data_IF_627674832485
#
_entry.id   IF_627674832485
#
_cell.length_a   1.000
_cell.length_b   1.000
_cell.length_c   1.000
_cell.angle_alpha   90.00
_cell.angle_beta   90.00
_cell.angle_gamma   90.00
#
_symmetry.space_group_name_H-M   'P 1'
#
loop_
_entity.id
_entity.type
_entity.pdbx_description
1 polymer ?
#
# COMPACT_ATOMS: atom_id res chain seq x y z
N UNK A 1 -9.14 -9.82 14.53
CA UNK A 1 -8.44 -10.74 12.55
C UNK A 1 -7.53 -9.40 12.15
N UNK A 2 -6.83 -9.17 11.49
CA UNK A 2 -5.79 -8.21 11.36
C UNK A 2 -5.39 -8.45 9.77
N UNK A 3 -5.50 -7.05 9.00
CA UNK A 3 -5.40 -7.22 7.39
C UNK A 3 -4.33 -6.60 7.19
N UNK A 4 -3.53 -7.34 6.44
CA UNK A 4 -2.19 -6.06 5.83
C UNK A 4 -2.36 -6.26 4.13
N UNK A 5 -2.23 -4.51 3.54
CA UNK A 5 -2.74 -4.50 2.31
C UNK A 5 -1.25 -3.78 1.79
N UNK A 6 -0.53 -4.73 0.91
CA UNK A 6 0.48 -4.66 -0.02
C UNK A 6 0.29 -3.94 -1.29
N UNK A 7 1.30 -3.46 -1.97
CA UNK A 7 1.27 -3.09 -3.46
C UNK A 7 2.17 -1.91 -3.84
N UNK A 8 2.24 -1.57 -4.55
CA UNK A 8 3.06 -0.24 -5.45
C UNK A 8 2.50 0.99 -4.95
N UNK A 9 3.19 2.18 -5.08
CA UNK A 9 2.97 3.14 -4.65
C UNK A 9 1.88 3.51 -6.14
N UNK A 10 0.72 4.75 -5.32
CA UNK A 10 -0.13 5.00 -6.09
C UNK A 10 -1.37 3.86 -6.71
N UNK A 11 -0.79 2.47 -6.42
CA UNK A 11 -2.25 1.57 -6.67
C UNK A 11 -3.64 1.73 -6.16
N UNK A 12 -3.65 2.60 -5.05
CA UNK A 12 -4.87 3.02 -3.82
C UNK A 12 -5.50 1.88 -3.05
N UNK A 13 -4.16 1.33 -2.00
CA UNK A 13 -4.38 0.80 -1.12
C UNK A 13 -4.68 1.66 -0.02
N UNK A 14 -4.60 3.23 0.72
CA UNK A 14 -5.28 3.81 1.45
C UNK A 14 -6.62 3.78 1.06
N UNK A 15 -7.24 3.89 -0.03
CA UNK A 15 -8.64 4.37 -0.37
C UNK A 15 -9.16 3.31 -0.31
N UNK A 16 -8.71 1.90 -0.88
CA UNK A 16 -9.50 0.49 -0.78
C UNK A 16 -9.51 0.01 0.84
N UNK A 17 -8.68 0.38 1.61
CA UNK A 17 -8.36 -0.13 2.86
C UNK A 17 -9.35 0.46 4.43
N UNK A 18 -9.44 1.80 3.64
CA UNK A 18 -10.66 2.72 4.50
C UNK A 18 -12.11 2.23 4.56
N UNK A 19 -12.03 2.39 2.77
CA UNK A 19 -13.65 1.31 2.72
C UNK A 19 -13.70 0.29 3.15
N UNK A 20 -13.16 -1.07 3.33
CA UNK A 20 -13.20 -2.19 3.31
C UNK A 20 -13.17 -2.19 5.13
N UNK A 21 -12.33 -1.61 5.86
CA UNK A 21 -12.28 -1.04 7.22
C UNK A 21 -13.57 -0.86 7.82
N UNK A 22 -14.24 0.41 7.15
CA UNK A 22 -15.65 1.01 7.56
C UNK A 22 -16.60 -0.08 7.08
N UNK A 23 -16.78 -0.99 6.11
CA UNK A 23 -17.78 -1.76 5.72
C UNK A 23 -17.58 -2.85 6.61
N UNK A 24 -16.07 -3.64 6.81
CA UNK A 24 -16.60 -4.69 8.19
C UNK A 24 -16.68 -4.11 9.62
N UNK A 25 -16.45 -3.09 9.63
CA UNK A 25 -16.59 -2.31 10.95
C UNK A 25 -15.08 -2.74 11.68
N UNK A 26 -14.08 -2.73 11.26
CA UNK A 26 -12.58 -2.92 11.24
C UNK A 26 -12.03 -0.83 11.55
N UNK A 27 -11.02 -1.05 12.60
CA UNK A 27 -10.26 0.41 12.68
C UNK A 27 -9.60 0.33 11.16
N UNK A 28 -8.59 1.43 10.79
CA UNK A 28 -8.00 1.78 9.65
C UNK A 28 -7.09 2.64 9.86
N UNK A 29 -5.42 1.88 10.02
CA UNK A 29 -4.88 2.73 9.83
C UNK A 29 -3.67 2.47 8.60
N UNK A 30 -3.46 4.17 7.97
CA UNK A 30 -2.37 4.61 6.95
C UNK A 30 -1.31 4.76 7.40
N UNK A 31 -0.33 3.75 6.74
CA UNK A 31 1.50 3.85 7.42
C UNK A 31 2.01 5.03 7.09
N UNK A 32 1.71 5.35 5.93
CA UNK A 32 2.42 6.66 5.41
C UNK A 32 1.97 7.98 6.40
N UNK A 33 0.70 7.90 6.63
CA UNK A 33 0.62 8.96 7.80
C UNK A 33 0.55 9.00 9.07
N UNK A 34 0.85 7.40 9.46
CA UNK A 34 1.45 7.24 10.71
C UNK A 34 2.79 7.82 10.46
N UNK A 35 3.64 7.19 9.45
CA UNK A 35 5.07 8.26 9.26
C UNK A 35 5.33 9.87 9.75
N UNK A 36 4.37 10.25 8.73
CA UNK A 36 4.42 11.63 8.89
C UNK A 36 4.03 12.21 9.93
N UNK A 37 2.93 11.54 10.91
CA UNK A 37 3.00 11.94 12.06
C UNK A 37 4.14 11.63 13.25
N UNK A 38 5.15 10.74 12.91
CA UNK A 38 6.14 10.65 13.64
C UNK A 38 7.21 11.73 13.14
N UNK A 39 7.27 11.62 12.09
CA UNK A 39 8.31 11.88 11.04
C UNK A 39 8.45 13.71 10.64
N UNK A 40 7.45 14.02 10.75
CA UNK A 40 6.84 15.49 10.03
C UNK A 40 6.68 15.13 8.49
N UNK A 41 8.02 14.45 7.69
CA UNK A 41 7.47 14.22 6.03
C UNK A 41 8.07 12.64 6.04
N UNK A 42 7.25 12.13 4.85
CA UNK A 42 8.25 11.24 4.11
C UNK A 42 9.34 10.89 3.73
N UNK A 43 9.80 12.48 3.38
CA UNK A 43 11.31 12.41 3.54
C UNK A 43 12.68 12.66 4.82
N UNK A 44 11.82 12.88 5.39
CA UNK A 44 12.23 13.21 7.64
C UNK A 44 12.35 11.97 7.84
N UNK A 45 11.85 10.78 7.43
CA UNK A 45 11.63 9.70 7.69
C UNK A 45 12.98 8.79 6.71
N UNK A 46 12.80 9.16 5.85
CA UNK A 46 14.18 8.74 4.65
C UNK A 46 15.66 9.26 4.90
N UNK A 47 15.89 10.70 5.23
CA UNK A 47 16.79 11.37 5.89
C UNK A 47 17.62 10.67 7.50
N UNK A 48 16.44 10.86 8.44
CA UNK A 48 16.70 9.96 9.31
C UNK A 48 17.54 8.19 9.60
N UNK A 49 16.41 7.53 8.67
CA UNK A 49 17.19 6.22 7.87
C UNK A 49 17.34 6.26 6.66
N UNK A 50 18.92 6.19 6.39
CA UNK A 50 18.86 6.52 5.03
C UNK A 50 19.05 5.07 4.06
N UNK A 51 18.91 3.63 4.92
CA UNK A 51 19.16 2.01 4.47
C UNK A 51 17.61 2.01 4.38
N UNK A 52 17.26 1.55 2.90
CA UNK A 52 15.82 0.55 2.74
C UNK A 52 15.71 -0.34 3.59
N UNK A 53 16.33 -1.15 3.75
CA UNK A 53 16.49 -2.19 4.93
C UNK A 53 15.95 -2.31 5.78
N UNK A 54 16.52 -0.97 6.28
CA UNK A 54 16.27 -0.19 8.04
C UNK A 54 14.92 0.03 8.02
N UNK A 55 14.91 0.98 7.22
CA UNK A 55 13.21 1.21 7.12
C UNK A 55 12.08 0.46 6.89
N UNK A 56 12.34 -0.79 6.29
CA UNK A 56 11.33 -1.55 6.23
C UNK A 56 11.63 -2.95 7.68
N UNK A 57 12.54 -2.74 8.20
CA UNK A 57 12.44 -3.34 9.42
C UNK A 57 11.88 -2.43 10.53
N UNK A 58 11.85 -0.95 10.31
CA UNK A 58 11.34 -0.10 11.37
C UNK A 58 9.80 -0.63 10.91
N UNK A 59 9.39 -0.28 9.52
CA UNK A 59 7.95 -0.51 9.56
C UNK A 59 7.46 -1.71 9.53
N UNK A 60 7.85 -2.84 10.18
CA UNK A 60 7.54 -4.16 10.70
C UNK A 60 7.03 -4.03 12.29
N UNK A 61 8.05 -3.20 12.59
CA UNK A 61 7.97 -3.40 14.03
C UNK A 61 6.80 -2.44 14.35
N UNK A 62 6.56 -1.09 13.85
CA UNK A 62 5.66 -0.51 13.64
C UNK A 62 3.98 -1.36 14.13
N UNK A 63 4.29 -2.01 12.48
CA UNK A 63 2.65 -3.39 12.19
C UNK A 63 2.78 -3.81 13.43
N UNK A 64 3.81 -4.29 14.21
CA UNK A 64 3.52 -5.33 15.09
C UNK A 64 2.82 -4.69 16.36
N UNK A 65 3.46 -3.31 16.66
CA UNK A 65 2.78 -2.38 17.86
C UNK A 65 1.28 -2.11 17.18
N UNK A 66 0.80 -1.66 16.19
CA UNK A 66 -0.65 -1.44 15.78
C UNK A 66 -1.52 -2.72 15.52
N UNK A 67 -0.89 -4.15 15.85
CA UNK A 67 -1.80 -4.92 15.37
C UNK A 67 -2.07 -5.41 16.91
N UNK A 68 -1.26 -5.17 17.77
CA UNK A 68 -1.19 -5.32 19.54
C UNK A 68 -2.20 -4.46 20.10
N UNK A 69 -2.29 -3.73 19.71
CA UNK A 69 -3.01 -2.49 20.21
C UNK A 69 -4.27 -2.31 19.88
N UNK A 70 -4.58 -3.00 18.90
CA UNK A 70 -6.24 -3.34 17.74
C UNK A 70 -6.33 -4.58 17.73
N UNK A 71 -7.64 -5.35 17.81
CA UNK A 71 -8.12 -6.28 17.58
C UNK A 71 -8.87 -6.25 16.21
N UNK A 72 -8.95 -6.02 15.95
CA UNK A 72 -9.58 -5.78 14.58
C UNK A 72 -9.06 -4.60 13.68
N UNK A 73 -7.84 -4.91 12.86
CA UNK A 73 -7.52 -3.13 11.60
C UNK A 73 -7.14 -3.73 10.17
N UNK A 74 -7.31 -2.98 9.82
CA UNK A 74 -7.19 -2.76 8.19
C UNK A 74 -5.62 -2.03 8.34
N UNK A 75 -4.85 -2.32 7.83
CA UNK A 75 -3.25 -1.68 7.29
C UNK A 75 -2.98 -1.18 6.17
N UNK A 76 -3.20 -0.97 5.67
CA UNK A 76 -2.22 -0.14 4.29
C UNK A 76 -0.58 0.46 4.79
N UNK A 77 -0.23 -0.43 3.61
CA UNK A 77 1.41 -0.24 3.70
C UNK A 77 1.98 0.67 2.87
N UNK A 78 2.61 1.58 3.08
CA UNK A 78 4.15 1.74 2.01
C UNK A 78 4.58 0.67 1.51
N UNK A 79 5.29 0.97 0.21
CA UNK A 79 5.30 -0.25 -0.59
C UNK A 79 6.98 -0.64 0.00
N UNK A 80 6.65 -1.86 0.43
CA UNK A 80 8.16 -2.60 1.23
C UNK A 80 8.99 -3.94 0.13
N UNK A 81 10.01 -3.40 -0.37
CA UNK A 81 11.07 -3.75 -0.48
C UNK A 81 11.80 -4.85 0.07
N UNK A 82 11.78 -4.83 1.44
CA UNK A 82 12.76 -6.52 1.97
C UNK A 82 11.85 -7.24 2.86
N UNK A 83 10.97 -8.09 2.82
CA UNK A 83 10.20 -9.23 3.17
C UNK A 83 10.60 -9.89 4.66
N UNK A 84 12.24 -9.89 4.72
CA UNK A 84 12.05 -10.75 5.66
C UNK A 84 11.84 -10.69 7.17
N UNK A 85 11.28 -8.72 7.66
CA UNK A 85 10.98 -8.83 9.04
C UNK A 85 9.76 -8.95 8.56
N UNK A 86 9.32 -9.33 7.62
CA UNK A 86 7.61 -9.63 7.27
C UNK A 86 6.94 -11.27 7.54
N UNK A 87 7.68 -12.14 7.92
CA UNK A 87 7.54 -13.74 7.19
C UNK A 87 6.54 -14.18 8.37
N UNK A 88 6.65 -13.28 9.70
CA UNK A 88 5.92 -13.95 11.04
C UNK A 88 4.41 -13.50 10.61
N UNK A 89 4.30 -12.01 9.54
CA UNK A 89 2.85 -11.70 9.33
C UNK A 89 2.40 -12.55 8.90
N UNK A 90 3.11 -13.28 7.20
CA UNK A 90 2.68 -14.51 6.70
C UNK A 90 2.89 -15.66 7.16
N UNK A 91 3.13 -16.05 8.38
CA UNK A 91 2.51 -17.71 9.25
C UNK A 91 1.42 -17.11 10.17
N UNK A 92 1.47 -15.81 10.77
CA UNK A 92 0.02 -15.89 11.03
C UNK A 92 -1.16 -15.98 10.67
N UNK A 93 -2.19 -17.25 11.25
CA UNK A 93 -3.31 -17.24 10.67
C UNK A 93 -4.37 -16.20 10.71
N UNK A 94 -3.88 -15.49 11.20
CA UNK A 94 -4.92 -14.69 12.54
C UNK A 94 -4.68 -13.19 11.74
N UNK A 95 -3.90 -13.26 10.37
CA UNK A 95 -3.10 -11.80 9.91
C UNK A 95 -3.45 -11.95 8.57
N UNK A 96 -4.29 -11.61 7.51
CA UNK A 96 -4.49 -11.53 6.45
C UNK A 96 -3.84 -10.76 5.53
N UNK A 97 -2.32 -11.31 5.14
CA UNK A 97 -1.95 -11.10 3.99
C UNK A 97 -2.44 -10.46 2.30
N UNK A 98 -2.48 -9.33 1.89
CA UNK A 98 -2.86 -9.57 0.49
C UNK A 98 -2.15 -8.38 -0.57
N UNK A 99 -1.82 -8.41 -1.52
CA UNK A 99 -1.46 -7.51 -2.62
C UNK A 99 -2.64 -6.77 -3.73
N UNK A 100 -2.63 -5.88 -3.50
CA UNK A 100 -2.99 -5.08 -4.63
C UNK A 100 -2.41 -4.63 -5.97
N UNK A 101 -3.39 -5.11 -7.30
CA UNK A 101 -2.48 -4.84 -8.31
C UNK A 101 -3.68 -4.20 -9.17
N UNK A 102 -3.02 -3.42 -10.39
CA UNK A 102 -3.90 -2.97 -11.35
C UNK A 102 -3.52 -2.72 -12.47
N UNK A 103 -3.66 -2.56 -13.93
CA UNK A 103 -2.72 -2.12 -15.33
C UNK A 103 -2.52 -0.93 -14.92
N UNK A 104 -1.21 -0.49 -15.65
CA UNK A 104 -0.60 0.57 -15.63
C UNK A 104 -1.52 1.78 -16.01
N UNK A 105 -2.07 1.83 -16.86
CA UNK A 105 -2.95 2.80 -17.29
C UNK A 105 -4.01 3.01 -16.61
N UNK A 106 -4.05 2.51 -15.85
CA UNK A 106 -5.42 3.05 -14.52
C UNK A 106 -4.23 3.55 -13.78
N UNK A 107 -3.16 3.31 -13.50
CA UNK A 107 -2.52 3.81 -12.20
C UNK A 107 -2.07 5.15 -12.49
N UNK A 108 -1.32 5.24 -14.04
CA UNK A 108 -0.99 6.49 -14.47
C UNK A 108 -2.25 7.60 -13.94
N UNK A 109 -3.26 7.27 -14.58
CA UNK A 109 -4.68 8.02 -14.28
C UNK A 109 -4.44 8.64 -12.67
N UNK A 110 -3.86 7.81 -12.12
CA UNK A 110 -4.03 8.14 -10.20
C UNK A 110 -2.93 8.72 -9.65
N UNK A 111 -1.52 8.91 -10.49
CA UNK A 111 -0.65 9.34 -10.26
C UNK A 111 -0.56 10.70 -9.53
N UNK A 112 -0.49 10.81 -8.49
CA UNK A 112 0.04 11.68 -7.31
C UNK A 112 1.78 12.33 -7.05
N UNK A 113 1.44 13.74 -7.42
CA UNK A 113 3.44 14.00 -7.08
C UNK A 113 2.72 14.94 -5.81
N UNK A 114 4.15 14.52 -4.94
CA UNK A 114 4.43 15.55 -3.59
C UNK A 114 5.65 16.59 -3.94
N UNK A 115 5.49 17.19 -3.10
CA UNK A 115 7.08 17.95 -3.10
C UNK A 115 7.60 17.15 -1.72
N UNK A 116 9.07 17.74 -1.11
CA UNK A 116 9.96 17.42 0.08
C UNK A 116 8.67 17.77 1.19
N UNK A 117 7.81 18.28 1.22
CA UNK A 117 7.22 18.51 2.48
C UNK A 117 6.09 17.72 2.49
N UNK A 118 5.53 16.97 1.85
CA UNK A 118 4.56 16.40 1.24
C UNK A 118 3.63 17.06 1.18
N UNK A 119 3.22 17.77 0.16
CA UNK A 119 2.50 19.11 -0.39
C UNK A 119 1.78 18.47 -1.47
N UNK A 120 1.07 18.24 -1.81
CA UNK A 120 0.21 17.90 -3.29
C UNK A 120 0.98 18.95 -4.62
N UNK A 121 1.59 18.60 -5.87
CA UNK A 121 2.48 19.22 -6.54
C UNK A 121 0.89 19.08 -8.16
N UNK A 122 0.39 20.39 -7.96
CA UNK A 122 -0.42 20.21 -9.49
C UNK A 122 0.28 19.66 -10.45
N UNK A 123 0.39 18.78 -11.32
CA UNK A 123 0.97 18.58 -12.70
C UNK A 123 0.10 18.55 -13.44
N UNK A 124 0.22 19.41 -14.92
CA UNK A 124 -0.64 19.57 -15.69
C UNK A 124 -0.95 17.96 -16.55
N UNK A 125 -2.00 17.81 -16.60
CA UNK A 125 -2.24 16.66 -18.05
C UNK A 125 -1.58 16.82 -19.25
N UNK A 126 -1.37 18.26 -19.71
CA UNK A 126 -0.68 18.13 -21.22
C UNK A 126 0.84 17.58 -20.67
N UNK A 127 1.46 18.16 -19.51
CA UNK A 127 2.57 17.48 -19.50
C UNK A 127 2.45 16.07 -19.29
N UNK A 128 2.09 15.44 -18.20
CA UNK A 128 1.55 14.00 -18.11
C UNK A 128 1.68 13.24 -19.31
N UNK A 129 0.57 13.87 -20.49
CA UNK A 129 0.77 13.12 -21.62
C UNK A 129 1.74 13.02 -23.03
N UNK A 130 2.23 14.22 -22.53
CA UNK A 130 3.72 14.66 -22.91
C UNK A 130 4.87 13.28 -22.89
N UNK A 131 4.73 12.71 -21.58
CA UNK A 131 5.57 12.45 -20.94
C UNK A 131 5.05 10.89 -20.61
N UNK A 132 3.69 10.71 -21.33
CA UNK A 132 3.38 9.38 -21.03
C UNK A 132 3.90 8.01 -20.77
N UNK A 133 5.11 7.97 -22.21
CA UNK A 133 5.65 6.99 -22.32
C UNK A 133 6.96 6.63 -21.38
N UNK A 134 7.24 7.83 -20.81
CA UNK A 134 8.39 7.61 -19.50
C UNK A 134 7.84 7.55 -18.41
N UNK A 135 6.20 7.40 -17.75
CA UNK A 135 5.60 7.51 -16.29
C UNK A 135 5.39 5.61 -16.76
N UNK A 136 4.64 5.45 -18.06
CA UNK A 136 4.33 3.71 -18.26
C UNK A 136 5.39 3.03 -17.63
N UNK A 137 6.23 3.32 -18.57
CA UNK A 137 7.91 2.67 -18.02
C UNK A 137 7.94 2.55 -16.67
N UNK A 138 8.47 3.59 -15.81
CA UNK A 138 8.22 3.53 -14.50
C UNK A 138 6.78 2.64 -13.36
N UNK A 139 5.96 3.15 -14.21
CA UNK A 139 5.11 2.14 -13.79
C UNK A 139 5.10 0.54 -13.55
N UNK A 140 5.10 0.79 -14.65
CA UNK A 140 5.88 -1.11 -15.61
C UNK A 140 6.36 -1.69 -14.50
N UNK A 141 8.17 -1.24 -14.79
CA UNK A 141 9.17 -1.35 -13.60
C UNK A 141 8.58 -1.79 -12.05
N UNK A 142 8.10 -0.75 -11.11
CA UNK A 142 7.66 -0.64 -10.03
C UNK A 142 6.66 -2.38 -9.91
N UNK A 143 5.39 -2.11 -10.80
CA UNK A 143 4.69 -2.98 -10.66
C UNK A 143 5.12 -4.57 -10.93
N UNK A 144 6.01 -4.69 -11.73
CA UNK A 144 7.19 -5.85 -11.98
C UNK A 144 7.47 -6.22 -10.73
N UNK A 145 8.52 -5.39 -10.44
CA UNK A 145 9.01 -5.69 -9.33
C UNK A 145 8.16 -5.99 -7.99
N UNK A 146 7.60 -5.01 -7.67
CA UNK A 146 6.85 -5.11 -6.36
C UNK A 146 5.44 -6.69 -6.31
N UNK A 147 5.00 -6.56 -7.99
CA UNK A 147 3.96 -7.99 -8.19
C UNK A 147 4.99 -9.43 -8.15
N UNK A 148 6.34 -9.39 -8.60
CA UNK A 148 7.13 -10.43 -8.45
C UNK A 148 7.68 -11.21 -6.60
N UNK A 149 7.69 -9.91 -6.13
CA UNK A 149 8.06 -10.10 -4.46
C UNK A 149 6.74 -10.45 -3.71
N UNK A 150 5.95 -9.96 -4.27
CA UNK A 150 4.56 -10.38 -3.61
C UNK A 150 4.02 -11.72 -3.85
N UNK A 151 4.16 -11.49 -4.84
CA UNK A 151 3.08 -13.04 -5.07
C UNK A 151 3.28 -14.47 -5.21
N UNK A 152 4.85 -14.77 -4.62
CA UNK A 152 5.64 -15.61 -3.94
C UNK A 152 4.83 -15.95 -2.24
N UNK A 153 4.51 -14.87 -1.63
CA UNK A 153 4.09 -14.83 0.23
C UNK A 153 2.41 -14.45 -0.16
N UNK A 154 1.88 -14.07 -0.89
CA UNK A 154 0.01 -13.92 -0.29
C UNK A 154 -0.51 -13.60 -2.08
N UNK A 155 -1.66 -13.42 -1.99
CA UNK A 155 -2.72 -13.31 -2.91
C UNK A 155 -2.91 -12.33 -3.51
N UNK A 156 -2.65 -11.86 -4.92
CA UNK A 156 -2.67 -11.22 -5.36
C UNK A 156 -4.21 -10.33 -5.90
N UNK A 157 -5.07 -9.36 -5.73
CA UNK A 157 -6.25 -8.99 -5.95
C UNK A 157 -6.17 -7.80 -6.84
N UNK A 158 -6.66 -8.06 -8.23
CA UNK A 158 -6.40 -6.86 -9.44
C UNK A 158 -8.38 -6.26 -9.09
N UNK A 159 -7.53 -4.74 -9.48
CA UNK A 159 -8.50 -3.60 -9.46
C UNK A 159 -8.92 -3.16 -10.82
N UNK A 160 -8.76 -4.30 -11.66
CA UNK A 160 -8.86 -3.70 -13.13
C UNK A 160 -10.45 -4.19 -13.34
N UNK A 161 -10.96 -3.33 -14.17
CA UNK A 161 -12.24 -3.39 -14.46
C UNK A 161 -13.42 -3.52 -13.33
N UNK A 162 -12.69 -3.05 -12.41
CA UNK A 162 -14.12 -2.81 -10.92
C UNK A 162 -14.11 -1.53 -10.95
N UNK A 163 -15.22 -1.22 -10.17
CA UNK A 163 -15.15 -0.01 -9.08
C UNK A 163 -14.60 -0.03 -7.56
N UNK A 164 -15.08 0.68 -6.82
CA UNK A 164 -13.67 0.42 -5.34
C UNK A 164 -14.83 -0.26 -4.68
N UNK A 165 -16.23 -0.26 -4.37
CA UNK A 165 -17.16 -1.12 -4.02
C UNK A 165 -17.34 -2.83 -4.56
N UNK A 166 -16.94 -2.99 -5.54
CA UNK A 166 -16.52 -4.24 -6.38
C UNK A 166 -15.56 -4.43 -6.08
N UNK A 167 -14.63 -3.96 -5.51
CA UNK A 167 -13.16 -4.78 -5.13
C UNK A 167 -13.39 -5.10 -3.64
N UNK A 168 -13.55 -4.12 -2.79
CA UNK A 168 -14.09 -4.05 -1.56
C UNK A 168 -14.77 -5.56 -1.20
N UNK A 169 -16.07 -6.03 -1.96
CA UNK A 169 -16.83 -6.71 -2.35
C UNK A 169 -15.93 -7.79 -2.35
N UNK A 170 -15.17 -8.08 -3.27
CA UNK A 170 -14.51 -9.38 -4.32
C UNK A 170 -13.10 -9.98 -2.66
N UNK A 171 -12.91 -8.63 -1.82
CA UNK A 171 -12.21 -8.76 -1.16
C UNK A 171 -12.63 -9.72 0.34
N UNK A 172 -14.05 -8.99 0.92
CA UNK A 172 -14.93 -9.52 1.86
C UNK A 172 -15.55 -10.97 1.44
N UNK A 173 -15.49 -11.08 -0.09
CA UNK A 173 -15.99 -12.70 -0.46
C UNK A 173 -14.90 -13.85 -0.31
N UNK A 174 -13.83 -13.51 -0.96
CA UNK A 174 -12.66 -13.44 -0.55
C UNK A 174 -12.29 -14.13 0.66
N UNK A 175 -12.36 -13.61 1.76
CA UNK A 175 -11.43 -13.75 3.05
C UNK A 175 -12.68 -13.89 3.65
N UNK A 176 -14.12 -13.70 3.37
CA UNK A 176 -15.28 -14.53 4.29
C UNK A 176 -15.58 -13.89 5.42
N UNK A 177 -15.50 -12.31 5.33
CA UNK A 177 -15.38 -11.27 6.64
C UNK A 177 -17.07 -10.99 6.52
N UNK A 178 -18.20 -11.10 5.74
CA UNK A 178 -19.43 -10.33 6.05
C UNK A 178 -20.13 -11.50 5.45
#
# INVERSE_FOLDING_TARGET
>A
MKMLIFGMGNIGKSTVGELLAKKIGYDFIDMDTKIKEKYGTMLGFQDEYNDQYERDELRAEMISSWIQENENVVIALSPIAYLDAYEDFFEDSDIICFDLTDRAENIFKRLEFTDDNDNLLHIPQSYLNKHKAYYMREIQADFDYFHTLYASKMDSISMDGKSLDGIVEKICKKYKLV
#
